data_IF_495938902691
#
_entry.id   IF_495938902691
#
_cell.length_a   1.000
_cell.length_b   1.000
_cell.length_c   1.000
_cell.angle_alpha   90.00
_cell.angle_beta   90.00
_cell.angle_gamma   90.00
#
_symmetry.space_group_name_H-M   'P 1'
#
loop_
_entity.id
_entity.type
_entity.pdbx_description
1 polymer ?
#
# COMPACT_ATOMS: atom_id res chain seq x y z
N UNK A 1 50.02 47.08 52.99
CA UNK A 1 50.53 46.05 52.10
C UNK A 1 50.58 44.19 52.78
N UNK A 2 49.73 43.55 52.05
CA UNK A 2 49.95 42.33 52.08
C UNK A 2 48.49 41.64 52.08
N UNK A 3 48.07 41.08 50.87
CA UNK A 3 47.43 39.96 50.35
C UNK A 3 47.52 38.97 51.40
N UNK A 4 46.67 38.30 51.46
CA UNK A 4 46.34 36.81 52.25
C UNK A 4 44.69 36.44 51.57
N UNK A 5 45.30 35.38 50.61
CA UNK A 5 43.99 34.45 49.52
C UNK A 5 43.76 33.47 50.23
N UNK A 6 42.63 33.94 49.57
CA UNK A 6 41.21 32.93 50.60
C UNK A 6 41.62 31.81 49.41
N UNK A 7 41.88 30.24 50.35
CA UNK A 7 41.29 29.09 49.23
C UNK A 7 39.85 28.33 49.42
N UNK A 8 39.56 28.76 48.16
CA UNK A 8 38.10 28.48 47.93
C UNK A 8 38.28 27.12 47.27
N UNK A 9 38.03 26.02 48.07
CA UNK A 9 37.73 24.37 48.12
C UNK A 9 36.84 24.55 46.89
N UNK A 10 36.75 24.02 45.42
CA UNK A 10 35.44 24.37 44.40
C UNK A 10 35.53 22.61 44.92
N UNK A 11 34.16 22.29 44.98
CA UNK A 11 34.01 20.92 44.95
C UNK A 11 33.75 20.71 43.93
N UNK A 12 34.20 20.27 42.71
CA UNK A 12 33.43 20.02 41.13
C UNK A 12 32.69 18.56 41.51
N UNK A 13 31.87 19.52 41.47
CA UNK A 13 30.01 18.68 40.84
C UNK A 13 30.91 18.04 39.48
N UNK A 14 31.13 16.61 39.60
CA UNK A 14 30.93 15.70 38.14
C UNK A 14 29.45 15.84 38.03
N UNK A 15 28.89 16.86 37.04
CA UNK A 15 27.52 16.39 36.35
C UNK A 15 28.13 15.45 35.27
N UNK A 16 27.31 14.60 35.57
CA UNK A 16 27.35 13.18 34.54
C UNK A 16 26.58 13.53 33.64
N UNK A 17 27.24 13.87 32.28
CA UNK A 17 26.44 14.47 31.28
C UNK A 17 25.69 12.97 30.79
N UNK A 18 24.81 12.69 31.26
CA UNK A 18 23.71 11.98 30.52
C UNK A 18 24.42 12.15 28.95
N UNK A 19 24.62 11.48 28.11
CA UNK A 19 24.12 10.80 26.69
C UNK A 19 22.90 10.82 26.05
N UNK A 20 21.84 12.23 26.85
CA UNK A 20 20.97 12.16 25.84
C UNK A 20 21.08 12.04 24.07
N UNK A 21 20.53 10.91 23.26
CA UNK A 21 20.59 11.20 22.23
C UNK A 21 20.44 12.57 21.48
N UNK A 22 21.19 13.67 20.97
CA UNK A 22 21.42 15.00 20.55
C UNK A 22 20.49 14.52 19.04
N UNK A 23 19.31 13.83 19.36
CA UNK A 23 18.54 14.11 17.66
C UNK A 23 18.84 15.34 16.82
N UNK A 24 19.65 15.40 15.89
CA UNK A 24 19.34 16.83 14.57
C UNK A 24 17.77 16.49 14.26
N UNK A 25 17.21 17.05 14.32
CA UNK A 25 15.66 17.39 13.97
C UNK A 25 16.15 17.44 11.99
N UNK A 26 15.99 16.62 11.28
CA UNK A 26 16.15 16.53 9.82
C UNK A 26 14.91 17.82 9.40
N UNK A 27 15.50 18.55 8.22
CA UNK A 27 14.91 19.29 7.04
C UNK A 27 13.58 19.32 6.79
N UNK A 28 12.86 19.33 6.53
CA UNK A 28 11.68 18.73 6.32
C UNK A 28 11.88 18.45 4.52
N UNK A 29 11.77 17.57 4.24
CA UNK A 29 11.85 17.56 2.68
C UNK A 29 10.28 17.29 2.16
N UNK A 30 10.23 18.36 1.19
CA UNK A 30 8.52 18.41 0.78
C UNK A 30 7.95 17.10 0.10
N UNK A 31 6.82 16.43 0.59
CA UNK A 31 6.79 15.02 -0.34
C UNK A 31 5.56 14.68 0.44
N UNK A 32 6.31 14.03 1.82
CA UNK A 32 5.19 12.92 2.74
C UNK A 32 3.99 13.65 3.49
N UNK A 33 2.76 14.10 2.83
CA UNK A 33 2.18 13.84 3.60
C UNK A 33 1.31 12.66 3.69
N UNK A 34 1.88 11.99 5.13
CA UNK A 34 1.15 10.48 5.19
C UNK A 34 -0.10 10.55 6.07
N UNK A 35 -0.58 9.67 5.48
CA UNK A 35 -2.18 9.67 5.74
C UNK A 35 -1.88 8.31 7.00
N UNK A 36 -3.14 7.95 7.57
CA UNK A 36 -3.02 7.43 8.71
C UNK A 36 -3.49 5.80 8.21
N UNK A 37 -3.53 5.81 7.42
CA UNK A 37 -3.82 4.78 6.63
C UNK A 37 -3.37 4.91 5.14
N UNK A 38 -3.51 4.01 4.73
CA UNK A 38 -2.46 3.44 3.16
C UNK A 38 -4.15 4.38 2.99
N UNK A 39 -3.74 5.58 1.47
CA UNK A 39 -4.60 6.08 0.55
C UNK A 39 -5.86 5.09 0.32
N UNK A 40 -7.28 5.55 0.43
CA UNK A 40 -8.10 4.54 -0.66
C UNK A 40 -7.42 4.27 -1.84
N UNK A 41 -7.55 2.49 -1.65
CA UNK A 41 -6.32 1.49 -2.70
C UNK A 41 -7.40 2.06 -3.72
N UNK A 42 -6.72 2.20 -4.88
CA UNK A 42 -6.98 2.50 -6.16
C UNK A 42 -7.75 1.37 -6.97
N UNK A 43 -8.87 1.22 -7.84
CA UNK A 43 -9.28 -0.14 -8.50
C UNK A 43 -7.85 -0.79 -9.14
N UNK A 44 -8.70 -1.81 -8.76
CA UNK A 44 -6.92 -3.07 -9.22
C UNK A 44 -5.68 -3.04 -8.46
N UNK A 45 -5.90 -1.87 -7.49
CA UNK A 45 -4.48 -1.89 -6.46
C UNK A 45 -5.17 -2.43 -5.10
N UNK A 46 -3.84 -2.39 -4.47
CA UNK A 46 -3.87 -3.70 -3.23
C UNK A 46 -2.73 -3.18 -2.42
N UNK A 47 -2.61 -3.74 -1.25
CA UNK A 47 -1.66 -3.15 0.43
C UNK A 47 -1.72 -4.47 1.17
N UNK A 48 -0.28 -4.69 1.24
CA UNK A 48 0.11 -5.83 2.76
C UNK A 48 0.64 -4.49 3.46
N UNK A 49 -0.37 -4.47 4.80
CA UNK A 49 -0.49 -3.38 5.98
C UNK A 49 -0.24 -4.23 6.62
N UNK A 50 0.04 -5.49 6.80
CA UNK A 50 0.63 -5.85 8.18
C UNK A 50 -0.69 -6.52 9.50
N UNK A 51 -2.08 -5.95 8.86
CA UNK A 51 -3.18 -6.02 10.48
C UNK A 51 -3.51 -7.39 10.38
N UNK A 52 -3.79 -7.96 9.69
CA UNK A 52 -4.20 -9.10 9.83
C UNK A 52 -3.52 -10.20 10.92
N UNK A 53 -2.35 -10.08 10.54
CA UNK A 53 -1.18 -10.97 12.03
C UNK A 53 -0.80 -10.14 12.84
N UNK A 54 -1.95 -10.79 14.37
CA UNK A 54 -1.44 -9.64 15.37
C UNK A 54 -2.20 -11.43 16.39
N UNK A 55 -1.90 -10.74 17.73
CA UNK A 55 -1.91 -11.63 18.69
C UNK A 55 -1.08 -12.99 18.92
N UNK A 56 0.09 -12.63 18.53
CA UNK A 56 1.56 -13.91 18.39
C UNK A 56 2.11 -13.27 20.01
N UNK A 57 2.43 -14.89 20.59
CA UNK A 57 3.25 -14.54 21.73
C UNK A 57 4.82 -15.17 21.15
N UNK A 58 5.70 -14.48 21.72
CA UNK A 58 7.50 -15.12 21.31
C UNK A 58 7.24 -14.99 19.85
N UNK A 59 8.16 -15.79 18.74
CA UNK A 59 8.20 -16.56 17.42
C UNK A 59 7.14 -16.71 16.98
N UNK A 60 6.01 -17.00 17.54
CA UNK A 60 4.31 -17.31 16.09
C UNK A 60 3.86 -15.86 15.58
N UNK A 61 4.83 -14.74 15.16
CA UNK A 61 4.28 -13.68 14.55
C UNK A 61 5.81 -14.15 12.90
N UNK A 62 6.40 -14.56 12.86
CA UNK A 62 7.34 -15.03 12.12
C UNK A 62 6.52 -15.23 10.70
N UNK A 63 6.92 -14.51 9.72
CA UNK A 63 6.29 -14.82 8.37
C UNK A 63 6.82 -15.20 7.18
N UNK A 64 6.39 -16.36 6.53
CA UNK A 64 7.19 -17.03 5.75
C UNK A 64 6.32 -16.97 3.93
N UNK A 65 5.04 -15.90 4.56
CA UNK A 65 3.93 -15.74 3.45
C UNK A 65 3.40 -14.09 3.98
N UNK A 66 2.21 -13.88 2.97
CA UNK A 66 1.54 -13.27 3.00
C UNK A 66 -0.03 -12.82 2.29
N UNK A 67 -0.77 -12.46 2.91
CA UNK A 67 -1.55 -11.68 1.91
C UNK A 67 -2.16 -10.63 1.87
N UNK A 68 -2.34 -9.65 1.25
CA UNK A 68 -2.85 -8.12 1.40
C UNK A 68 -4.05 -7.86 1.69
N UNK A 69 -4.50 -6.90 2.08
CA UNK A 69 -5.65 -6.70 2.79
C UNK A 69 -7.11 -7.01 1.62
N UNK A 70 -7.04 -6.46 0.17
CA UNK A 70 -7.45 -6.55 -0.23
C UNK A 70 -7.77 -8.35 -0.93
N UNK A 71 -7.14 -9.42 -0.25
CA UNK A 71 -7.35 -10.85 -0.35
C UNK A 71 -6.31 -11.76 -1.44
N UNK A 72 -5.24 -10.68 -2.28
CA UNK A 72 -4.03 -11.16 -3.06
C UNK A 72 -3.12 -11.86 -2.30
N UNK A 73 -2.85 -13.22 -2.52
CA UNK A 73 -1.86 -13.91 -2.43
C UNK A 73 -2.40 -15.27 -2.11
N UNK A 74 -1.52 -16.80 -2.08
CA UNK A 74 -0.73 -16.13 -1.01
C UNK A 74 0.85 -15.50 -1.56
N UNK A 75 1.18 -14.54 -1.31
CA UNK A 75 2.43 -14.03 -1.54
C UNK A 75 3.66 -14.85 -0.40
N UNK A 76 4.89 -15.48 -1.88
CA UNK A 76 5.44 -16.41 -0.77
C UNK A 76 6.28 -14.89 -0.17
N UNK A 77 7.36 -15.31 0.81
CA UNK A 77 8.54 -14.25 1.53
C UNK A 77 9.38 -14.75 1.85
N UNK A 78 10.52 -14.36 1.89
CA UNK A 78 12.02 -14.91 2.87
C UNK A 78 12.64 -13.46 3.23
N UNK A 79 13.18 -14.10 4.05
CA UNK A 79 13.72 -12.65 4.86
C UNK A 79 15.18 -13.48 5.38
N UNK A 80 16.04 -12.74 5.72
CA UNK A 80 17.66 -12.86 6.72
C UNK A 80 18.17 -11.94 7.65
N UNK A 81 18.48 -12.07 8.60
CA UNK A 81 18.96 -11.48 9.40
C UNK A 81 20.63 -11.93 9.55
N UNK A 82 21.81 -11.16 9.37
CA UNK A 82 22.63 -11.40 8.90
C UNK A 82 23.67 -11.65 10.79
N UNK A 83 22.73 -11.08 12.18
CA UNK A 83 23.41 -11.52 13.22
C UNK A 83 22.95 -13.01 13.52
N UNK A 84 21.79 -13.47 12.55
CA UNK A 84 20.88 -14.58 12.87
C UNK A 84 21.36 -15.59 11.45
N UNK A 85 22.22 -16.18 11.21
CA UNK A 85 22.55 -16.81 9.60
C UNK A 85 21.60 -17.89 9.87
N UNK A 86 21.72 -18.80 10.41
CA UNK A 86 20.78 -19.83 10.52
C UNK A 86 19.23 -19.85 11.17
N UNK A 87 18.83 -18.81 11.13
CA UNK A 87 17.41 -18.61 11.07
C UNK A 87 16.79 -18.83 10.10
N UNK A 88 15.70 -19.22 9.51
CA UNK A 88 15.19 -19.36 8.26
C UNK A 88 14.63 -18.64 7.78
N UNK A 89 14.00 -17.92 8.96
CA UNK A 89 12.83 -16.61 8.60
C UNK A 89 12.95 -16.00 9.70
N UNK A 90 13.52 -14.71 9.65
CA UNK A 90 13.53 -13.28 10.44
C UNK A 90 12.39 -12.24 10.65
N UNK A 91 11.60 -12.63 9.30
CA UNK A 91 10.72 -11.24 9.33
C UNK A 91 9.76 -11.40 10.48
N UNK A 92 9.60 -10.18 11.31
CA UNK A 92 8.67 -10.44 12.35
C UNK A 92 7.19 -9.39 12.19
N UNK A 93 6.13 -9.56 12.87
CA UNK A 93 5.39 -8.44 12.63
C UNK A 93 5.52 -7.82 14.47
N UNK A 94 5.33 -6.64 14.22
CA UNK A 94 5.81 -5.72 15.43
C UNK A 94 4.49 -4.96 15.71
N UNK A 95 3.53 -4.62 16.86
CA UNK A 95 2.69 -4.07 17.00
C UNK A 95 3.52 -2.70 17.30
N UNK A 96 3.32 -1.74 16.07
CA UNK A 96 3.93 -0.12 16.27
C UNK A 96 2.54 0.47 16.90
N UNK A 97 1.72 0.30 17.44
CA UNK A 97 0.56 1.16 17.68
C UNK A 97 -0.25 0.51 19.11
N UNK A 98 0.21 -0.29 19.65
CA UNK A 98 0.17 -0.63 21.31
C UNK A 98 -0.51 0.66 22.09
N UNK A 99 -1.18 0.61 22.68
CA UNK A 99 -1.50 1.74 23.92
C UNK A 99 -1.53 1.02 25.08
N UNK A 100 -0.91 0.24 25.20
CA UNK A 100 -0.58 -0.73 26.75
C UNK A 100 1.13 -0.43 26.56
N UNK A 101 1.97 0.60 27.47
CA UNK A 101 2.98 0.44 27.69
C UNK A 101 3.96 -0.49 28.15
N UNK A 102 4.86 -0.67 27.68
CA UNK A 102 6.19 -1.94 28.00
C UNK A 102 5.97 -1.18 29.68
N UNK A 103 5.89 -2.18 30.89
CA UNK A 103 6.21 -1.73 31.98
C UNK A 103 6.75 -1.05 32.26
N UNK A 104 6.76 0.24 33.43
CA UNK A 104 7.18 1.44 33.90
C UNK A 104 8.86 0.88 33.82
N UNK A 105 9.39 1.45 32.96
CA UNK A 105 11.35 1.44 32.92
C UNK A 105 11.69 1.95 34.23
N UNK A 106 11.86 2.12 34.84
CA UNK A 106 12.63 2.64 36.24
C UNK A 106 14.24 2.30 35.53
N UNK A 107 15.02 3.42 35.15
CA UNK A 107 16.70 3.19 34.19
C UNK A 107 17.37 3.29 35.87
N UNK A 108 17.28 2.33 35.91
CA UNK A 108 18.71 2.13 37.27
C UNK A 108 19.86 1.09 37.13
N UNK A 109 20.48 1.37 36.29
CA UNK A 109 22.02 0.80 35.40
C UNK A 109 22.52 0.05 36.66
N UNK A 110 22.25 -1.13 36.48
CA UNK A 110 23.03 -2.56 37.16
C UNK A 110 21.64 -3.49 37.92
N UNK A 111 20.85 -4.05 37.28
CA UNK A 111 19.96 -4.88 37.56
C UNK A 111 19.34 -5.91 36.24
N UNK A 112 19.76 -7.13 36.17
CA UNK A 112 18.34 -7.90 35.34
C UNK A 112 17.75 -7.75 35.60
N UNK A 113 16.38 -7.34 34.79
CA UNK A 113 15.23 -7.28 34.87
C UNK A 113 14.42 -8.43 33.46
N UNK A 114 13.65 -9.35 34.22
CA UNK A 114 13.45 -10.59 32.99
C UNK A 114 12.18 -10.05 32.11
N UNK A 115 11.77 -8.72 32.28
CA UNK A 115 11.05 -8.22 31.59
C UNK A 115 11.15 -6.44 31.13
N UNK A 116 12.76 -6.63 31.24
CA UNK A 116 13.19 -4.80 30.61
C UNK A 116 13.20 -4.88 29.13
N UNK A 117 11.83 -5.43 28.59
CA UNK A 117 11.75 -5.61 27.12
C UNK A 117 10.62 -4.49 26.77
N UNK A 118 11.19 -3.78 25.48
CA UNK A 118 10.65 -2.73 24.80
C UNK A 118 11.25 -1.16 24.82
N UNK A 119 12.13 -0.90 25.66
CA UNK A 119 12.63 0.24 25.32
C UNK A 119 13.15 0.74 24.14
N UNK A 120 14.44 -0.55 23.47
CA UNK A 120 14.84 0.34 22.07
C UNK A 120 13.94 0.39 21.14
N UNK A 121 12.60 -1.03 20.73
CA UNK A 121 11.92 0.12 20.05
C UNK A 121 11.05 0.90 19.90
N UNK A 122 11.20 1.64 21.10
CA UNK A 122 10.22 3.10 21.11
C UNK A 122 10.83 3.84 19.48
N UNK A 123 11.48 3.81 19.26
CA UNK A 123 11.96 4.75 17.88
C UNK A 123 11.32 4.32 16.52
N UNK A 124 10.26 2.99 16.70
CA UNK A 124 9.74 2.18 16.20
C UNK A 124 7.80 2.48 16.03
N UNK A 125 7.60 3.33 17.75
CA UNK A 125 6.15 3.48 17.62
C UNK A 125 5.51 4.63 17.17
N UNK A 126 4.28 4.33 17.13
CA UNK A 126 3.13 5.11 16.38
C UNK A 126 2.26 5.18 16.74
N UNK A 127 1.95 6.42 17.47
CA UNK A 127 2.37 7.67 16.58
C UNK A 127 3.76 8.39 17.46
N UNK A 128 4.24 8.93 17.61
CA UNK A 128 5.15 9.67 18.04
C UNK A 128 4.37 10.49 19.17
N UNK A 129 5.36 10.45 20.43
CA UNK A 129 4.85 11.15 21.92
C UNK A 129 3.82 12.12 21.79
N UNK A 130 4.47 13.45 20.68
CA UNK A 130 4.13 14.50 20.60
C UNK A 130 1.94 14.74 19.70
N UNK A 131 2.01 13.50 19.32
CA UNK A 131 1.02 12.91 18.36
C UNK A 131 0.05 11.90 19.33
N UNK A 132 0.36 11.63 20.36
CA UNK A 132 -0.11 10.87 21.52
C UNK A 132 -0.40 9.48 21.72
N UNK A 133 0.68 9.27 20.91
CA UNK A 133 1.09 7.75 21.23
C UNK A 133 2.46 7.47 21.92
N UNK A 134 3.61 6.07 21.74
CA UNK A 134 4.52 6.00 22.35
C UNK A 134 5.88 6.02 21.08
N UNK A 135 6.02 6.37 20.45
CA UNK A 135 7.14 6.70 19.01
C UNK A 135 7.91 7.54 19.66
N UNK A 136 9.26 7.73 19.95
CA UNK A 136 10.03 8.66 20.67
C UNK A 136 11.05 8.84 19.28
N UNK A 137 11.38 10.14 19.36
CA UNK A 137 12.28 10.28 18.34
C UNK A 137 12.44 11.89 17.54
N UNK A 138 13.21 12.59 17.05
CA UNK A 138 12.74 13.98 16.94
C UNK A 138 12.47 13.98 15.16
N UNK A 139 12.62 12.60 14.28
CA UNK A 139 11.81 12.66 13.15
C UNK A 139 10.63 12.46 13.09
N UNK A 140 10.20 11.69 14.00
CA UNK A 140 8.74 11.37 14.30
C UNK A 140 8.05 12.77 14.61
N UNK A 141 8.47 13.77 15.34
CA UNK A 141 7.96 14.98 15.59
C UNK A 141 6.90 15.63 14.30
N UNK A 142 8.03 15.12 12.86
CA UNK A 142 7.50 15.86 12.10
C UNK A 142 6.28 15.10 10.91
N UNK A 143 6.74 13.61 11.14
CA UNK A 143 5.94 12.65 10.30
C UNK A 143 5.27 11.67 11.14
N UNK A 144 5.54 11.13 11.98
CA UNK A 144 5.03 10.09 12.89
C UNK A 144 3.87 10.49 13.58
N UNK A 145 2.39 11.18 13.22
CA UNK A 145 1.48 11.67 13.49
C UNK A 145 0.53 10.70 13.70
N UNK A 146 0.38 9.51 13.36
CA UNK A 146 -1.07 8.47 13.42
C UNK A 146 -0.26 7.26 13.36
N UNK A 147 -1.17 5.83 13.64
CA UNK A 147 -0.81 5.31 13.92
C UNK A 147 -0.93 4.27 12.86
N UNK A 148 0.22 3.41 12.62
CA UNK A 148 0.75 2.59 11.74
C UNK A 148 0.36 1.01 12.15
N UNK A 149 -0.33 0.88 13.22
CA UNK A 149 -1.10 -0.58 13.07
C UNK A 149 0.38 -1.22 13.49
N UNK A 150 0.44 -2.29 12.77
CA UNK A 150 1.22 -3.97 12.42
C UNK A 150 2.19 -3.44 11.61
N UNK A 151 3.82 -3.12 11.92
CA UNK A 151 4.28 -3.35 11.23
C UNK A 151 5.50 -4.32 10.95
N UNK A 152 6.60 -4.79 9.80
CA UNK A 152 7.02 -5.72 9.66
C UNK A 152 8.42 -5.14 9.95
N UNK A 153 9.27 -5.81 10.86
CA UNK A 153 10.78 -6.00 10.90
C UNK A 153 11.54 -6.89 10.80
N UNK A 154 12.80 -6.77 10.94
CA UNK A 154 13.84 -8.22 10.73
C UNK A 154 13.96 -8.45 12.55
N UNK A 155 14.16 -9.51 13.00
CA UNK A 155 13.60 -9.84 14.25
C UNK A 155 15.22 -10.16 15.00
N UNK A 156 15.44 -9.31 16.36
CA UNK A 156 16.39 -9.61 16.53
C UNK A 156 15.83 -11.34 17.87
N UNK A 157 17.08 -12.44 17.77
CA UNK A 157 16.42 -13.54 17.86
C UNK A 157 16.83 -13.43 19.55
N UNK A 158 17.64 -12.68 19.78
CA UNK A 158 17.74 -12.54 21.87
C UNK A 158 16.69 -12.83 22.10
N UNK A 159 15.67 -12.12 22.00
CA UNK A 159 14.64 -11.66 22.59
C UNK A 159 13.63 -12.40 22.23
N UNK A 160 12.94 -13.20 23.37
CA UNK A 160 12.02 -14.16 23.20
C UNK A 160 10.40 -14.03 22.74
N UNK A 161 10.22 -12.28 21.79
CA UNK A 161 9.30 -11.68 21.62
C UNK A 161 9.57 -10.73 20.47
N UNK A 162 8.39 -10.30 19.43
CA UNK A 162 9.05 -9.41 18.27
C UNK A 162 9.55 -7.94 19.24
N UNK A 163 11.18 -8.24 18.36
CA UNK A 163 11.76 -7.14 18.49
C UNK A 163 12.72 -6.99 17.51
N UNK A 164 12.79 -5.80 16.71
CA UNK A 164 13.58 -5.61 15.56
C UNK A 164 15.09 -5.86 16.09
N UNK A 165 16.16 -5.80 15.04
CA UNK A 165 17.49 -5.90 14.97
C UNK A 165 18.37 -5.14 14.27
N UNK A 166 19.11 -4.43 14.86
CA UNK A 166 20.11 -3.36 14.97
C UNK A 166 21.80 -3.33 13.73
N UNK A 167 21.09 -5.26 12.97
CA UNK A 167 21.75 -5.74 12.20
C UNK A 167 21.67 -4.95 10.88
N UNK A 168 22.17 -6.39 10.29
CA UNK A 168 21.78 -6.14 8.42
C UNK A 168 20.82 -7.15 7.84
N UNK A 169 19.70 -6.58 7.25
CA UNK A 169 18.70 -7.62 6.85
C UNK A 169 18.13 -7.60 5.27
N UNK A 170 17.48 -8.61 5.08
CA UNK A 170 16.68 -8.41 4.06
C UNK A 170 15.32 -8.72 3.95
N UNK A 171 13.93 -8.51 3.76
CA UNK A 171 12.78 -9.73 3.55
C UNK A 171 12.43 -9.31 1.90
N UNK A 172 11.89 -10.39 1.81
CA UNK A 172 11.61 -10.61 -0.15
C UNK A 172 10.20 -10.85 -0.15
N UNK A 173 9.50 -10.51 -1.19
CA UNK A 173 8.25 -10.57 -1.65
C UNK A 173 8.10 -10.90 -2.71
N UNK A 174 7.71 -12.64 -3.35
CA UNK A 174 7.50 -12.85 -4.77
C UNK A 174 5.86 -13.07 -5.32
N UNK A 175 6.15 -12.65 -5.97
CA UNK A 175 4.31 -11.89 -7.12
C UNK A 175 4.59 -13.19 -8.08
N UNK A 176 5.81 -13.83 -8.31
CA UNK A 176 5.19 -15.09 -9.41
C UNK A 176 3.95 -15.42 -9.84
N UNK A 177 3.57 -16.04 -8.35
CA UNK A 177 2.01 -16.66 -8.28
C UNK A 177 1.27 -16.01 -8.74
N UNK A 178 1.22 -14.44 -8.77
CA UNK A 178 0.00 -13.86 -8.70
C UNK A 178 0.19 -12.84 -10.36
N UNK A 179 1.50 -13.19 -10.39
CA UNK A 179 1.96 -12.16 -12.17
C UNK A 179 2.35 -11.17 -11.67
N UNK A 180 3.69 -10.59 -12.39
CA UNK A 180 3.56 -9.24 -12.84
C UNK A 180 3.47 -7.87 -11.96
N UNK A 181 3.24 -7.18 -10.99
CA UNK A 181 2.81 -6.24 -10.60
C UNK A 181 3.44 -4.88 -11.12
N UNK A 182 2.62 -3.72 -10.58
CA UNK A 182 3.14 -2.37 -10.75
C UNK A 182 3.35 -2.02 -9.25
N UNK A 183 4.47 -2.19 -8.82
CA UNK A 183 4.97 -1.19 -7.59
C UNK A 183 4.57 0.34 -7.55
N UNK A 184 3.97 0.65 -6.09
CA UNK A 184 4.18 2.13 -6.02
C UNK A 184 4.33 2.67 -4.79
N UNK A 185 4.38 2.24 -4.14
CA UNK A 185 4.68 2.31 -2.63
C UNK A 185 5.17 1.66 -1.52
N UNK A 186 5.76 2.19 -0.51
CA UNK A 186 6.18 1.35 1.02
C UNK A 186 6.47 2.72 1.64
N UNK A 187 5.57 2.05 3.36
CA UNK A 187 6.08 3.04 4.39
C UNK A 187 7.02 2.41 4.72
N UNK A 188 8.06 3.51 5.45
CA UNK A 188 9.00 3.15 6.46
C UNK A 188 9.12 3.92 7.34
N UNK A 189 9.75 3.12 8.71
CA UNK A 189 10.08 4.28 10.23
C UNK A 189 11.31 4.11 10.27
N UNK A 190 11.91 4.90 10.60
CA UNK A 190 12.88 4.64 11.72
C UNK A 190 14.23 4.88 10.30
N UNK A 191 14.37 5.66 9.68
CA UNK A 191 15.71 5.78 8.79
C UNK A 191 16.28 7.01 8.87
N UNK A 192 17.68 6.76 9.79
CA UNK A 192 18.94 7.69 9.69
C UNK A 192 19.83 7.57 9.48
N UNK A 193 20.77 8.71 9.23
CA UNK A 193 22.17 8.63 8.92
C UNK A 193 22.67 9.90 9.96
N UNK A 194 22.86 9.53 11.03
CA UNK A 194 23.73 10.72 11.29
C UNK A 194 25.57 10.21 11.27
N UNK A 195 25.94 11.87 10.99
CA UNK A 195 27.84 11.55 10.99
C UNK A 195 28.19 11.25 12.68
N UNK A 196 29.32 10.55 12.34
CA UNK A 196 30.12 10.49 13.22
C UNK A 196 30.36 11.55 14.16
N UNK A 197 30.42 11.60 15.85
CA UNK A 197 30.40 10.22 16.46
C UNK A 197 29.24 9.20 17.11
N UNK A 198 28.15 9.93 16.53
CA UNK A 198 26.83 9.48 16.87
C UNK A 198 26.52 8.46 16.42
N UNK A 199 26.95 8.11 15.39
CA UNK A 199 27.38 6.79 14.71
C UNK A 199 26.44 5.45 14.19
N UNK A 200 24.84 6.19 14.25
CA UNK A 200 24.10 5.27 14.09
C UNK A 200 23.45 5.46 12.32
N UNK A 201 23.55 4.31 11.58
CA UNK A 201 23.24 4.21 10.12
C UNK A 201 22.24 2.88 9.97
N UNK A 202 21.22 3.93 9.98
CA UNK A 202 19.81 2.96 9.94
C UNK A 202 18.88 3.77 9.22
N UNK A 203 18.65 2.40 7.83
CA UNK A 203 17.87 2.63 6.55
C UNK A 203 18.13 1.42 5.51
N UNK A 204 18.41 1.86 4.32
CA UNK A 204 18.35 0.32 3.08
C UNK A 204 17.69 1.24 1.84
N UNK A 205 17.03 -0.09 1.58
CA UNK A 205 16.71 0.33 -0.25
C UNK A 205 16.00 -0.74 -0.11
N UNK A 206 14.68 -0.64 -1.33
CA UNK A 206 13.87 -1.39 -2.11
C UNK A 206 14.68 -1.39 -3.20
N UNK A 207 14.38 -2.83 -3.70
CA UNK A 207 15.16 -3.33 -5.08
C UNK A 207 13.49 -4.15 -5.80
N UNK A 208 13.65 -3.79 -6.84
CA UNK A 208 12.58 -4.08 -8.05
C UNK A 208 13.24 -5.15 -8.99
N UNK A 209 12.44 -6.36 -9.17
CA UNK A 209 13.12 -7.03 -10.06
C UNK A 209 12.04 -7.37 -10.98
N UNK A 210 12.13 -8.03 -12.12
CA UNK A 210 11.27 -8.73 -13.18
C UNK A 210 11.04 -10.35 -12.44
N UNK A 211 11.66 -10.72 -11.85
CA UNK A 211 11.25 -12.38 -11.04
C UNK A 211 12.70 -12.02 -10.08
N UNK A 212 12.69 -13.47 -9.27
CA UNK A 212 13.68 -13.83 -8.27
C UNK A 212 15.04 -13.54 -9.23
N UNK A 213 15.86 -13.03 -8.59
CA UNK A 213 17.13 -12.77 -8.74
C UNK A 213 18.02 -13.86 -8.64
N UNK A 214 17.91 -15.18 -8.36
CA UNK A 214 18.28 -16.23 -8.18
C UNK A 214 17.62 -16.91 -9.43
N UNK A 215 16.65 -16.82 -9.78
CA UNK A 215 15.85 -17.31 -10.69
C UNK A 215 16.21 -16.43 -12.15
N UNK A 216 17.30 -15.88 -12.28
CA UNK A 216 17.36 -14.90 -13.38
C UNK A 216 16.98 -13.51 -13.81
N UNK A 217 16.21 -13.38 -12.78
CA UNK A 217 15.39 -12.08 -12.72
C UNK A 217 16.49 -10.88 -12.51
N UNK A 218 15.64 -10.03 -13.51
CA UNK A 218 16.23 -8.61 -14.21
C UNK A 218 16.09 -7.60 -12.90
N UNK A 219 17.02 -7.07 -12.42
CA UNK A 219 17.02 -5.34 -11.70
C UNK A 219 16.38 -4.49 -12.40
N UNK A 220 14.98 -3.85 -11.97
CA UNK A 220 14.08 -2.77 -12.84
C UNK A 220 14.46 -1.61 -12.04
N UNK A 221 14.83 -1.51 -10.80
CA UNK A 221 14.88 -0.48 -10.27
C UNK A 221 15.04 -0.30 -8.92
N UNK A 222 16.42 0.32 -8.11
CA UNK A 222 16.95 0.70 -6.63
C UNK A 222 16.28 1.91 -6.01
N UNK A 223 15.37 1.82 -5.21
CA UNK A 223 15.32 3.14 -4.71
C UNK A 223 15.60 2.64 -3.22
N UNK A 224 16.25 4.52 -2.52
CA UNK A 224 17.10 4.61 -1.33
C UNK A 224 15.96 4.82 -0.59
N UNK A 225 15.96 4.21 0.80
CA UNK A 225 14.80 4.59 2.15
C UNK A 225 15.74 6.57 1.88
N UNK A 226 14.91 6.93 2.47
CA UNK A 226 15.02 8.43 2.64
C UNK A 226 15.34 8.52 3.99
N UNK A 227 15.52 9.53 4.39
CA UNK A 227 16.19 9.78 5.57
C UNK A 227 14.82 10.74 6.39
N UNK A 228 13.69 9.84 7.77
CA UNK A 228 13.03 10.51 8.19
C UNK A 228 13.80 11.46 9.46
N UNK A 229 14.71 11.05 9.67
CA UNK A 229 15.21 11.23 11.77
C UNK A 229 14.71 9.94 12.44
N UNK A 230 14.85 9.92 13.49
CA UNK A 230 14.73 8.81 14.58
C UNK A 230 13.23 8.92 14.78
N UNK A 231 12.20 8.02 14.71
CA UNK A 231 11.09 7.62 14.46
C UNK A 231 10.48 8.23 13.86
N UNK A 232 10.63 8.92 12.76
CA UNK A 232 10.44 9.27 11.70
C UNK A 232 9.66 8.41 10.47
N UNK A 233 8.33 8.61 10.09
CA UNK A 233 7.40 7.90 8.90
C UNK A 233 8.12 8.35 7.47
N UNK A 234 7.64 7.67 6.69
CA UNK A 234 7.77 8.75 5.15
C UNK A 234 7.18 7.04 4.25
N UNK A 235 6.50 7.54 3.08
CA UNK A 235 5.76 6.82 2.18
C UNK A 235 7.33 6.93 1.30
N UNK A 236 8.06 5.80 0.72
CA UNK A 236 8.30 5.77 -0.37
C UNK A 236 7.58 5.66 -1.86
N UNK A 237 8.09 6.44 -2.84
CA UNK A 237 7.23 6.43 -3.76
C UNK A 237 8.49 5.07 -4.79
N UNK A 238 7.94 4.08 -5.31
CA UNK A 238 8.34 3.20 -5.76
C UNK A 238 8.17 3.23 -7.29
N UNK A 239 7.72 4.71 -7.77
CA UNK A 239 7.65 5.03 -9.11
C UNK A 239 6.88 4.27 -10.11
N UNK A 240 5.59 4.16 -9.07
CA UNK A 240 4.66 3.19 -10.41
C UNK A 240 5.12 2.13 -11.26
N UNK A 241 6.44 1.07 -10.77
CA UNK A 241 7.27 0.55 -11.61
C UNK A 241 6.17 -0.79 -12.15
N UNK A 242 5.89 -0.91 -13.23
CA UNK A 242 5.38 -1.85 -13.76
C UNK A 242 6.24 -3.27 -13.75
N UNK A 243 5.65 -4.65 -14.43
CA UNK A 243 6.52 -5.77 -14.65
C UNK A 243 7.34 -5.89 -13.19
N UNK A 244 7.01 -5.95 -12.29
CA UNK A 244 7.80 -6.37 -10.97
C UNK A 244 7.22 -7.62 -10.34
N UNK A 245 8.07 -8.47 -10.55
CA UNK A 245 7.43 -9.89 -10.15
C UNK A 245 8.14 -10.22 -9.24
N UNK A 246 8.96 -9.77 -8.07
CA UNK A 246 9.96 -10.08 -7.05
C UNK A 246 10.22 -8.40 -6.37
N UNK A 247 10.13 -7.98 -5.11
CA UNK A 247 10.41 -7.20 -4.30
C UNK A 247 11.90 -7.47 -3.12
N UNK A 248 12.59 -7.09 -2.90
CA UNK A 248 13.67 -7.51 -1.63
C UNK A 248 13.59 -5.73 -1.27
N UNK A 249 13.48 -5.77 0.49
CA UNK A 249 14.04 -4.68 1.32
C UNK A 249 15.06 -5.08 1.51
N UNK A 250 16.10 -4.19 1.64
CA UNK A 250 17.24 -4.21 2.20
C UNK A 250 17.21 -3.38 3.41
N UNK A 251 17.62 -4.11 4.46
CA UNK A 251 17.37 -3.43 6.30
C UNK A 251 19.07 -3.03 6.73
N UNK A 252 19.61 -2.31 7.05
CA UNK A 252 20.17 -1.71 7.80
C UNK A 252 19.76 -1.39 9.43
N UNK A 253 20.27 -1.16 10.77
CA UNK A 253 20.04 -0.88 11.34
C UNK A 253 18.36 -1.65 11.74
N UNK A 254 17.29 -0.74 13.30
CA UNK A 254 16.04 -0.69 13.33
C UNK A 254 15.54 0.07 12.12
N UNK A 255 14.76 -0.99 11.77
CA UNK A 255 13.93 -0.53 11.22
C UNK A 255 12.66 -1.11 10.73
N UNK A 256 11.78 -0.58 10.85
CA UNK A 256 9.84 -0.74 10.50
C UNK A 256 9.66 -0.34 9.02
N UNK A 257 8.81 -1.59 8.56
CA UNK A 257 8.51 -0.81 7.28
C UNK A 257 7.26 -2.17 7.27
N UNK A 258 5.65 -1.09 6.05
CA UNK A 258 4.46 -1.43 6.30
C UNK A 258 3.80 -0.57 5.11
N UNK A 259 2.71 -1.18 4.90
CA UNK A 259 1.78 -0.78 3.69
C UNK A 259 2.96 -0.71 2.26
N UNK A 260 3.34 -2.16 1.81
CA UNK A 260 3.64 -2.44 0.35
C UNK A 260 2.01 -2.14 -0.61
N UNK A 261 2.82 -0.83 -1.29
CA UNK A 261 1.37 -0.74 -2.12
C UNK A 261 1.91 -1.69 -3.64
N UNK A 262 0.96 -1.97 -4.50
CA UNK A 262 0.95 -2.34 -5.78
C UNK A 262 -1.02 -2.57 -6.62
N UNK A 263 -0.14 -2.75 -7.95
CA UNK A 263 -1.37 -2.49 -8.69
C UNK A 263 -1.25 -3.86 -9.45
N UNK A 264 -2.21 -4.89 -9.18
CA UNK A 264 -1.85 -6.22 -9.84
C UNK A 264 -2.04 -5.55 -11.72
N UNK A 265 -1.74 -6.05 -12.52
CA UNK A 265 -2.24 -6.01 -13.67
C UNK A 265 -3.26 -6.64 -13.81
N UNK A 266 -4.49 -5.63 -14.07
CA UNK A 266 -5.84 -5.93 -14.77
C UNK A 266 -5.83 -7.02 -15.52
N UNK A 267 -6.37 -8.21 -15.91
CA UNK A 267 -6.41 -8.89 -16.77
C UNK A 267 -6.60 -7.90 -18.14
N UNK A 268 -6.27 -8.13 -18.69
CA UNK A 268 -5.70 -7.53 -19.78
C UNK A 268 -7.34 -7.83 -20.74
N UNK A 269 -8.27 -6.47 -20.12
CA UNK A 269 -9.95 -6.62 -20.66
C UNK A 269 -9.36 -5.60 -21.77
N UNK A 270 -9.72 -6.00 -23.20
CA UNK A 270 -9.80 -5.04 -24.28
C UNK A 270 -11.53 -4.44 -23.94
N UNK A 271 -12.12 -3.35 -24.34
CA UNK A 271 -13.15 -3.03 -24.54
C UNK A 271 -13.83 -3.90 -25.75
N UNK A 272 -15.03 -4.73 -25.43
CA UNK A 272 -15.54 -5.30 -26.22
C UNK A 272 -16.43 -4.75 -27.39
N UNK A 273 -16.82 -5.14 -28.62
CA UNK A 273 -18.42 -4.33 -29.22
C UNK A 273 -18.98 -5.16 -29.15
N UNK A 274 -20.69 -4.33 -29.47
CA UNK A 274 -21.71 -4.95 -29.28
C UNK A 274 -21.80 -6.37 -29.92
N UNK A 275 -21.11 -6.48 -30.70
CA UNK A 275 -21.08 -7.59 -32.28
C UNK A 275 -20.39 -9.17 -30.91
N UNK A 276 -19.37 -8.57 -29.95
CA UNK A 276 -18.79 -9.44 -29.52
C UNK A 276 -19.70 -10.17 -28.41
N UNK A 277 -20.40 -9.11 -27.68
CA UNK A 277 -21.15 -9.40 -26.42
C UNK A 277 -22.68 -10.16 -27.19
N UNK A 278 -23.02 -9.48 -28.15
CA UNK A 278 -24.16 -10.23 -28.21
C UNK A 278 -23.61 -11.91 -28.99
N UNK A 279 -22.45 -12.41 -29.36
CA UNK A 279 -22.33 -13.74 -29.93
C UNK A 279 -21.41 -14.16 -29.00
N UNK A 280 -21.14 -13.81 -27.52
CA UNK A 280 -20.41 -14.47 -26.35
C UNK A 280 -21.44 -13.93 -25.33
N UNK A 281 -22.46 -14.35 -25.24
CA UNK A 281 -23.12 -14.61 -24.00
C UNK A 281 -22.98 -15.27 -22.60
N UNK A 282 -22.08 -16.27 -22.85
CA UNK A 282 -21.06 -16.96 -21.85
C UNK A 282 -20.54 -15.97 -21.19
N UNK A 283 -19.78 -14.99 -21.79
CA UNK A 283 -18.75 -14.12 -21.16
C UNK A 283 -19.14 -13.21 -20.60
N UNK A 284 -20.95 -12.68 -20.55
CA UNK A 284 -20.87 -11.84 -20.00
C UNK A 284 -20.88 -11.74 -18.22
N UNK A 285 -20.35 -10.45 -17.69
CA UNK A 285 -19.52 -10.69 -16.53
C UNK A 285 -20.99 -10.21 -15.63
N UNK A 286 -21.93 -10.01 -15.82
CA UNK A 286 -23.48 -9.76 -15.07
C UNK A 286 -24.62 -10.48 -15.56
N UNK A 287 -25.83 -10.90 -15.03
CA UNK A 287 -26.78 -11.28 -15.68
C UNK A 287 -27.77 -10.53 -15.52
N UNK A 288 -27.80 -9.26 -15.63
CA UNK A 288 -28.99 -8.19 -16.17
C UNK A 288 -28.10 -6.52 -16.00
N UNK A 289 -29.00 -5.78 -16.79
CA UNK A 289 -28.46 -4.84 -16.56
C UNK A 289 -29.68 -3.37 -16.57
N UNK A 290 -29.46 -2.76 -15.79
CA UNK A 290 -30.27 -1.24 -15.95
C UNK A 290 -29.82 -0.70 -17.15
N UNK A 291 -30.89 -0.75 -17.96
CA UNK A 291 -31.10 0.43 -18.80
C UNK A 291 -32.11 1.95 -18.84
N UNK A 292 -31.56 3.27 -19.31
CA UNK A 292 -32.81 4.24 -19.37
C UNK A 292 -32.68 4.61 -17.25
N UNK A 293 -33.28 5.97 -17.36
CA UNK A 293 -33.74 6.06 -16.13
C UNK A 293 -34.73 6.13 -15.41
N UNK A 294 -35.50 5.02 -15.72
CA UNK A 294 -37.02 4.45 -15.27
C UNK A 294 -37.02 4.93 -14.01
N UNK A 295 -38.36 5.24 -13.10
CA UNK A 295 -38.70 5.22 -11.70
C UNK A 295 -40.40 4.63 -11.62
N UNK A 296 -39.97 3.16 -10.96
CA UNK A 296 -38.77 2.24 -10.48
C UNK A 296 -38.11 1.86 -11.81
N UNK A 297 -36.65 1.77 -11.65
CA UNK A 297 -35.59 1.53 -12.15
C UNK A 297 -36.06 0.22 -13.39
N UNK A 298 -35.85 -0.17 -14.55
CA UNK A 298 -36.30 -1.02 -15.40
C UNK A 298 -35.29 -1.82 -15.76
N UNK A 299 -34.65 -2.97 -14.63
CA UNK A 299 -33.77 -3.81 -14.79
C UNK A 299 -34.27 -5.04 -16.31
N UNK A 300 -33.33 -5.35 -16.80
CA UNK A 300 -33.32 -6.16 -18.18
C UNK A 300 -32.42 -7.37 -17.87
N UNK A 301 -33.24 -8.26 -17.94
CA UNK A 301 -32.25 -9.69 -18.31
C UNK A 301 -31.63 -10.05 -19.33
N UNK A 302 -29.96 -10.15 -19.21
CA UNK A 302 -29.79 -11.04 -20.37
C UNK A 302 -30.13 -11.56 -21.61
N UNK A 303 -31.62 -12.44 -21.50
CA UNK A 303 -31.94 -12.67 -22.44
C UNK A 303 -32.68 -11.85 -22.95
N UNK A 304 -33.39 -10.55 -22.29
CA UNK A 304 -34.13 -9.53 -23.22
C UNK A 304 -32.68 -8.57 -23.73
N UNK A 305 -31.77 -8.55 -23.01
CA UNK A 305 -31.00 -7.57 -23.58
C UNK A 305 -30.48 -8.36 -24.79
N UNK A 306 -30.26 -10.09 -24.75
CA UNK A 306 -29.69 -10.58 -26.23
C UNK A 306 -31.02 -10.27 -27.27
N UNK A 307 -31.81 -10.12 -26.73
CA UNK A 307 -33.08 -9.79 -28.12
C UNK A 307 -32.76 -8.78 -28.65
N UNK A 308 -32.44 -7.23 -27.81
CA UNK A 308 -32.06 -6.19 -27.72
C UNK A 308 -31.13 -6.02 -29.30
N UNK A 309 -30.29 -6.86 -28.74
CA UNK A 309 -29.04 -6.93 -29.21
C UNK A 309 -29.54 -7.35 -30.60
N UNK A 310 -30.40 -8.14 -30.97
CA UNK A 310 -30.76 -9.35 -31.94
C UNK A 310 -31.46 -8.10 -32.62
N UNK A 311 -32.13 -7.03 -32.57
CA UNK A 311 -33.24 -6.52 -32.87
C UNK A 311 -32.61 -5.74 -34.15
N UNK A 312 -32.77 -5.44 -35.21
CA UNK A 312 -32.42 -4.77 -36.03
C UNK A 312 -32.75 -3.30 -36.13
N UNK A 313 -31.65 -2.39 -36.32
CA UNK A 313 -31.88 -1.30 -36.47
C UNK A 313 -32.20 -0.29 -36.75
N UNK A 314 -32.76 -0.75 -38.18
CA UNK A 314 -33.02 -0.22 -39.43
C UNK A 314 -33.74 1.33 -39.47
N UNK A 315 -32.91 2.30 -38.66
CA UNK A 315 -33.05 3.64 -38.98
C UNK A 315 -33.90 3.82 -37.22
N UNK A 316 -34.38 3.07 -36.17
CA UNK A 316 -34.77 3.20 -34.96
C UNK A 316 -33.29 3.37 -34.17
N UNK A 317 -33.20 5.35 -33.82
CA UNK A 317 -32.33 5.49 -33.03
C UNK A 317 -31.87 4.97 -31.30
N UNK A 318 -33.02 4.58 -31.11
CA UNK A 318 -32.84 4.19 -29.51
C UNK A 318 -32.65 2.45 -29.67
N UNK A 319 -32.78 1.98 -30.88
CA UNK A 319 -31.98 0.56 -30.68
C UNK A 319 -30.39 0.84 -31.01
N UNK A 320 -30.15 1.73 -31.89
CA UNK A 320 -28.64 1.86 -32.28
C UNK A 320 -28.20 2.08 -30.91
N UNK A 321 -28.75 3.19 -30.02
CA UNK A 321 -28.35 3.79 -28.56
C UNK A 321 -27.93 2.60 -27.46
N UNK A 322 -29.04 1.97 -27.42
CA UNK A 322 -29.22 0.68 -27.21
C UNK A 322 -28.27 -0.49 -26.74
N UNK A 323 -27.98 -0.43 -28.34
CA UNK A 323 -26.69 -1.75 -28.64
C UNK A 323 -25.44 -1.26 -28.47
N UNK A 324 -24.92 0.15 -28.37
CA UNK A 324 -23.65 0.59 -27.82
C UNK A 324 -24.08 0.41 -26.02
N UNK A 325 -24.79 1.16 -25.81
CA UNK A 325 -24.52 1.68 -24.30
C UNK A 325 -25.31 0.18 -23.69
N UNK A 326 -25.47 -0.97 -24.00
CA UNK A 326 -25.07 -2.22 -23.44
C UNK A 326 -23.74 -2.77 -23.52
N UNK A 327 -22.64 -2.53 -25.01
CA UNK A 327 -21.77 -2.97 -24.57
C UNK A 327 -20.71 -2.42 -23.93
N UNK A 328 -21.40 -0.78 -23.40
CA UNK A 328 -20.26 0.12 -22.91
C UNK A 328 -20.23 -0.36 -21.13
N UNK A 329 -21.86 -0.58 -21.08
CA UNK A 329 -22.30 -1.30 -19.60
C UNK A 329 -21.34 -2.81 -18.94
N UNK A 330 -20.70 -3.57 -20.36
CA UNK A 330 -20.79 -4.68 -19.98
C UNK A 330 -19.39 -4.75 -19.92
N UNK A 331 -18.82 -3.89 -21.09
CA UNK A 331 -17.35 -3.37 -20.46
C UNK A 331 -16.75 -2.94 -19.05
N UNK A 332 -17.59 -2.03 -18.96
CA UNK A 332 -17.60 -1.04 -17.55
C UNK A 332 -17.79 -2.62 -16.50
N UNK A 333 -18.18 -3.23 -16.56
CA UNK A 333 -18.79 -4.51 -15.48
C UNK A 333 -17.76 -5.38 -15.81
N UNK A 334 -16.70 -5.42 -16.51
CA UNK A 334 -15.70 -6.18 -16.11
C UNK A 334 -14.25 -5.43 -15.54
N UNK A 335 -13.90 -4.04 -16.08
CA UNK A 335 -12.77 -3.18 -15.50
C UNK A 335 -13.31 -1.90 -14.94
N UNK A 336 -14.13 -1.81 -14.69
CA UNK A 336 -14.93 -0.13 -14.16
C UNK A 336 -14.57 0.57 -14.78
N UNK A 337 -14.46 1.15 -15.91
CA UNK A 337 -13.78 2.42 -16.25
C UNK A 337 -14.39 3.57 -15.96
N UNK A 338 -13.92 4.53 -15.17
CA UNK A 338 -14.64 5.71 -14.70
C UNK A 338 -14.86 6.94 -16.12
N UNK A 339 -13.92 6.68 -17.26
CA UNK A 339 -13.95 6.89 -18.43
C UNK A 339 -15.13 7.31 -18.88
N UNK A 340 -15.93 6.28 -19.00
CA UNK A 340 -17.20 6.34 -19.59
C UNK A 340 -18.29 6.78 -18.91
N UNK A 341 -18.48 6.78 -17.77
CA UNK A 341 -19.38 7.03 -16.78
C UNK A 341 -20.43 8.13 -17.08
N UNK A 342 -19.59 9.17 -17.42
CA UNK A 342 -20.61 10.46 -17.96
C UNK A 342 -21.38 10.30 -19.66
N UNK A 343 -20.76 9.48 -20.38
CA UNK A 343 -21.70 9.24 -21.58
C UNK A 343 -22.76 7.86 -20.98
N UNK A 344 -22.54 6.93 -20.49
CA UNK A 344 -23.33 6.03 -20.23
C UNK A 344 -24.26 6.59 -19.48
N UNK A 345 -24.25 7.76 -18.60
CA UNK A 345 -25.83 8.18 -17.48
C UNK A 345 -26.40 8.96 -18.17
N UNK A 346 -25.55 9.94 -19.69
CA UNK A 346 -26.42 10.55 -20.58
C UNK A 346 -27.18 10.09 -22.13
N UNK A 347 -26.62 8.64 -22.08
CA UNK A 347 -27.13 7.28 -23.05
C UNK A 347 -28.49 6.92 -21.86
N UNK A 348 -28.77 6.70 -20.74
CA UNK A 348 -29.13 6.14 -19.77
C UNK A 348 -30.18 7.34 -19.76
N UNK A 349 -30.14 8.79 -19.48
CA UNK A 349 -31.23 9.71 -19.43
C UNK A 349 -31.84 9.91 -20.76
N UNK A 350 -30.99 9.92 -21.97
CA UNK A 350 -31.63 10.08 -22.92
C UNK A 350 -32.75 9.06 -23.10
N UNK A 351 -32.40 7.43 -22.89
CA UNK A 351 -33.48 6.45 -22.84
C UNK A 351 -34.49 6.86 -22.07
N UNK A 352 -34.73 7.29 -20.79
CA UNK A 352 -35.62 7.47 -20.07
C UNK A 352 -36.24 6.44 -19.99
N UNK A 353 -37.79 6.46 -19.90
CA UNK A 353 -38.71 5.14 -19.50
C UNK A 353 -39.31 4.51 -20.83
N UNK A 354 -38.25 4.89 -21.95
CA UNK A 354 -38.78 4.14 -23.21
C UNK A 354 -38.92 2.63 -23.33
N UNK A 355 -39.73 1.87 -23.81
CA UNK A 355 -39.33 0.54 -23.87
C UNK A 355 -38.59 0.28 -24.75
N UNK A 356 -37.64 -0.33 -24.71
CA UNK A 356 -36.90 -1.09 -25.62
C UNK A 356 -37.17 -1.99 -26.52
N UNK A 357 -38.76 -2.51 -26.49
CA UNK A 357 -39.15 -3.46 -27.46
C UNK A 357 -40.40 -2.86 -27.58
N UNK A 358 -40.23 -2.12 -28.68
CA UNK A 358 -41.06 -0.98 -29.77
C UNK A 358 -41.33 0.67 -29.26
N UNK A 359 -40.31 0.68 -28.71
CA UNK A 359 -39.91 2.52 -28.70
C UNK A 359 -38.87 2.86 -29.39
N UNK A 360 -39.25 4.36 -29.84
CA UNK A 360 -38.10 4.83 -31.00
C UNK A 360 -37.56 6.29 -30.63
N UNK A 361 -36.80 6.62 -30.81
CA UNK A 361 -35.65 7.53 -31.17
C UNK A 361 -35.57 7.80 -32.54
N UNK A 362 -35.41 9.18 -32.51
CA UNK A 362 -34.49 9.58 -34.20
C UNK A 362 -32.98 9.56 -33.84
N UNK A 363 -32.21 9.54 -35.25
CA UNK A 363 -31.44 9.01 -35.03
C UNK A 363 -30.32 10.69 -34.94
N UNK A 364 -30.94 11.17 -35.08
CA UNK A 364 -30.16 13.12 -34.88
C UNK A 364 -30.56 13.20 -33.26
N UNK A 365 -31.04 12.53 -32.13
CA UNK A 365 -31.15 12.62 -30.65
C UNK A 365 -30.13 11.76 -30.42
N UNK A 366 -29.72 10.33 -31.26
CA UNK A 366 -28.60 9.40 -30.51
C UNK A 366 -27.79 9.59 -31.13
N UNK A 367 -27.54 10.02 -32.49
CA UNK A 367 -25.94 10.02 -33.49
C UNK A 367 -24.70 10.20 -32.15
N UNK A 368 -24.63 11.10 -31.31
CA UNK A 368 -23.74 11.90 -30.72
C UNK A 368 -22.66 10.85 -29.83
N UNK A 369 -24.02 10.25 -28.80
CA UNK A 369 -23.74 9.26 -28.12
C UNK A 369 -23.64 8.19 -28.60
N UNK A 370 -24.00 7.43 -29.73
CA UNK A 370 -24.00 6.12 -30.50
C UNK A 370 -22.32 6.39 -30.66
N UNK A 371 -21.74 7.47 -31.49
CA UNK A 371 -20.52 7.64 -31.43
C UNK A 371 -19.27 7.75 -30.75
N UNK A 372 -19.83 8.39 -29.44
CA UNK A 372 -18.84 8.16 -28.51
C UNK A 372 -18.95 6.67 -27.90
N UNK A 373 -19.76 6.24 -27.34
CA UNK A 373 -20.28 4.51 -27.00
C UNK A 373 -19.40 3.62 -27.77
N UNK A 374 -19.79 3.84 -28.84
CA UNK A 374 -19.12 3.10 -30.40
C UNK A 374 -17.57 2.82 -30.35
N UNK A 375 -16.84 4.48 -30.29
CA UNK A 375 -15.60 5.00 -29.98
C UNK A 375 -14.95 4.02 -29.03
N UNK A 376 -15.61 4.17 -27.74
CA UNK A 376 -14.89 3.54 -26.76
C UNK A 376 -14.89 1.69 -27.11
N UNK A 377 -16.10 1.31 -27.22
CA UNK A 377 -16.41 0.14 -27.18
C UNK A 377 -15.36 -0.88 -28.76
N UNK A 378 -14.97 -0.10 -29.15
CA UNK A 378 -13.72 -0.27 -30.42
C UNK A 378 -12.38 0.32 -29.78
N UNK A 379 -12.65 0.71 -29.11
CA UNK A 379 -10.92 1.78 -28.63
C UNK A 379 -9.76 1.05 -28.17
N UNK A 380 -10.03 -0.73 -27.87
CA UNK A 380 -8.78 -1.69 -27.97
C UNK A 380 -7.93 -1.12 -26.74
N UNK A 381 -8.99 0.00 -25.77
CA UNK A 381 -8.05 0.19 -24.47
C UNK A 381 -8.17 -1.23 -23.84
N UNK A 382 -6.89 -1.66 -23.94
CA UNK A 382 -6.57 -2.84 -22.89
C UNK A 382 -5.82 -2.13 -21.51
N UNK A 383 -6.74 -1.53 -20.47
CA UNK A 383 -6.08 -1.16 -19.51
C UNK A 383 -4.93 -2.02 -18.45
#
# INVERSE_FOLDING_TARGET
MKNRIVLAVAAASLLAVSCQKTDLAPSATPGSNLVAKAPAVAPGCDVIDFERYSGFTGFGGLLSSVTSAGNAGPIAMTSYNANYPSQPVAAIVFESSSTTPPGPSSQSYGGWDPFQNAAEDLDLGTPNELYGGYGRGAGGAATNKVPLGNILVIQDFIWGQPNDDDGRGYVTFDFSTMGAITASGLTIIDAETLAPPQGENEGGSVELWTANPMAGGTLLTTVPFVNTGSNGVARLSLGNTPNVGFIRVNIIGSIGIDNLEFCRPQPLHCNYTQGYWKNHPESWPVSSLTIGTANPLKSYTKAQLLDVLKTPVKGNGLIALAHQLIAAKLNVALDNDPAIQTTIAQADALIGNRSLFGGTLTTAQTSALVTALDAYNNSNHCN
#
